data_IF_136132322403
#
_entry.id   IF_136132322403
#
_cell.length_a   1.000
_cell.length_b   1.000
_cell.length_c   1.000
_cell.angle_alpha   90.00
_cell.angle_beta   90.00
_cell.angle_gamma   90.00
#
_symmetry.space_group_name_H-M   'P 1'
#
loop_
_entity.id
_entity.type
_entity.pdbx_description
1 polymer ?
#
# COMPACT_ATOMS: atom_id res chain seq x y z
N UNK A 1 2.55 20.43 -21.50
CA UNK A 1 3.77 20.08 -22.09
C UNK A 1 4.85 19.37 -21.47
N UNK A 2 5.25 18.40 -21.60
CA UNK A 2 5.91 17.16 -20.82
C UNK A 2 7.18 17.71 -20.10
N UNK A 3 7.15 17.95 -18.93
CA UNK A 3 8.03 18.49 -17.37
C UNK A 3 9.27 17.14 -17.44
N UNK A 4 10.25 16.87 -18.44
CA UNK A 4 11.01 15.81 -18.81
C UNK A 4 11.47 15.65 -17.40
N UNK A 5 12.01 16.51 -16.27
CA UNK A 5 12.11 16.18 -15.19
C UNK A 5 11.31 15.54 -14.54
N UNK A 6 10.22 15.10 -14.88
CA UNK A 6 9.71 13.66 -14.29
C UNK A 6 10.28 12.65 -14.26
N UNK A 7 10.27 11.93 -15.78
CA UNK A 7 10.76 11.04 -16.95
C UNK A 7 11.71 11.08 -16.25
N UNK A 8 12.59 11.67 -15.84
CA UNK A 8 13.58 11.56 -15.68
C UNK A 8 14.08 11.00 -13.96
N UNK A 9 13.16 11.70 -12.92
CA UNK A 9 12.82 11.61 -11.89
C UNK A 9 12.32 9.97 -11.68
N UNK A 10 11.52 9.64 -12.34
CA UNK A 10 10.90 7.89 -12.92
C UNK A 10 11.81 6.82 -12.95
N UNK A 11 12.87 7.45 -13.96
CA UNK A 11 14.10 5.97 -14.43
C UNK A 11 14.99 6.67 -13.52
N UNK A 12 15.64 7.58 -12.34
CA UNK A 12 16.62 7.71 -11.41
C UNK A 12 15.88 6.76 -10.37
N UNK A 13 14.38 6.91 -10.04
CA UNK A 13 13.76 6.39 -9.16
C UNK A 13 13.87 4.64 -9.14
N UNK A 14 13.43 4.33 -10.63
CA UNK A 14 13.55 2.82 -10.77
C UNK A 14 15.03 2.18 -10.64
N UNK A 15 15.70 2.97 -11.12
CA UNK A 15 17.90 3.11 -11.24
C UNK A 15 17.85 2.59 -9.73
N UNK A 16 17.03 3.28 -8.86
CA UNK A 16 17.72 2.99 -7.44
C UNK A 16 16.87 2.07 -6.78
N UNK A 17 15.52 1.70 -7.04
CA UNK A 17 14.73 0.54 -6.70
C UNK A 17 15.38 -0.80 -6.96
N UNK A 18 16.15 -1.05 -8.27
CA UNK A 18 16.67 -2.02 -8.88
C UNK A 18 18.15 -2.23 -7.85
N UNK A 19 18.83 -1.50 -8.21
CA UNK A 19 20.36 -1.47 -7.47
C UNK A 19 20.12 -1.54 -6.04
N UNK A 20 19.34 -0.92 -5.07
CA UNK A 20 19.01 -1.52 -3.79
C UNK A 20 18.05 -2.64 -3.31
N UNK A 21 18.05 -3.60 -4.24
CA UNK A 21 16.90 -5.02 -4.55
C UNK A 21 16.06 -4.33 -3.58
N UNK A 22 15.37 -3.55 -3.72
CA UNK A 22 14.03 -3.19 -3.07
C UNK A 22 12.86 -4.11 -4.04
N UNK A 23 13.10 -3.95 -6.01
CA UNK A 23 12.78 -4.27 -6.39
C UNK A 23 13.41 -5.36 -7.52
N UNK A 24 12.75 -5.57 -8.27
CA UNK A 24 13.70 -6.92 -9.56
C UNK A 24 13.22 -5.66 -10.85
N UNK A 25 14.11 -6.05 -11.40
CA UNK A 25 14.52 -5.80 -12.99
C UNK A 25 12.72 -5.36 -13.83
N UNK A 26 12.23 -6.32 -13.49
CA UNK A 26 11.46 -6.72 -13.94
C UNK A 26 9.77 -5.21 -13.48
N UNK A 27 9.53 -5.57 -12.11
CA UNK A 27 8.95 -4.89 -11.47
C UNK A 27 9.65 -3.07 -11.24
N UNK A 28 10.75 -3.01 -11.66
CA UNK A 28 11.50 -1.46 -11.64
C UNK A 28 10.98 -0.98 -13.27
N UNK A 29 10.76 -1.59 -14.16
CA UNK A 29 10.63 -1.48 -15.85
C UNK A 29 9.40 -0.99 -15.75
N UNK A 30 8.14 -1.67 -14.88
CA UNK A 30 6.88 -1.64 -14.82
C UNK A 30 6.20 -0.66 -14.14
N UNK A 31 7.35 -0.30 -12.77
CA UNK A 31 6.77 0.76 -12.38
C UNK A 31 7.40 2.29 -12.85
N UNK A 32 8.14 2.16 -13.52
CA UNK A 32 8.45 3.11 -14.71
C UNK A 32 7.07 3.47 -15.51
N UNK A 33 7.17 2.37 -16.05
CA UNK A 33 5.74 2.32 -17.48
C UNK A 33 4.57 2.94 -16.74
N UNK A 34 4.49 2.24 -15.57
CA UNK A 34 2.63 3.11 -14.63
C UNK A 34 3.12 4.76 -14.65
N UNK A 35 3.99 4.76 -13.92
CA UNK A 35 4.48 6.23 -13.48
C UNK A 35 4.56 7.08 -14.89
N UNK A 36 5.03 6.78 -15.43
CA UNK A 36 4.93 7.99 -17.01
C UNK A 36 3.55 7.86 -17.19
N UNK A 37 2.41 6.35 -17.27
CA UNK A 37 1.33 6.85 -17.87
C UNK A 37 0.36 8.00 -16.50
N UNK A 38 0.45 7.52 -15.63
CA UNK A 38 -0.02 8.88 -14.45
C UNK A 38 0.65 9.80 -14.96
N UNK A 39 1.63 10.41 -14.72
CA UNK A 39 2.31 11.88 -15.18
C UNK A 39 1.17 12.47 -16.46
N UNK A 40 0.95 11.39 -17.10
CA UNK A 40 -0.21 11.95 -18.58
C UNK A 40 -1.71 12.32 -17.91
N UNK A 41 -1.82 11.29 -17.37
CA UNK A 41 -3.13 10.78 -16.64
C UNK A 41 -3.75 12.46 -15.71
N UNK A 42 -2.78 11.99 -14.51
CA UNK A 42 -3.56 12.65 -13.75
C UNK A 42 -2.37 13.40 -13.24
N UNK A 43 -1.26 13.75 -13.29
CA UNK A 43 -0.15 14.77 -13.11
C UNK A 43 0.41 14.19 -12.21
N UNK A 44 1.79 14.75 -12.05
CA UNK A 44 2.94 14.76 -10.94
C UNK A 44 2.37 14.11 -9.64
N UNK A 45 1.52 15.28 -9.02
CA UNK A 45 1.08 15.10 -7.29
C UNK A 45 0.78 13.77 -6.91
N UNK A 46 -0.18 13.30 -8.15
CA UNK A 46 -0.47 11.86 -7.67
C UNK A 46 0.46 10.63 -8.03
N UNK A 47 1.25 10.81 -8.67
CA UNK A 47 2.38 9.98 -8.72
C UNK A 47 3.44 10.37 -7.54
N UNK A 48 3.75 11.54 -6.75
CA UNK A 48 4.63 11.86 -5.31
C UNK A 48 3.62 11.13 -4.22
N UNK A 49 2.12 10.79 -4.15
CA UNK A 49 1.43 10.10 -3.39
C UNK A 49 2.21 8.25 -3.42
N UNK A 50 2.30 7.77 -5.26
CA UNK A 50 2.41 6.62 -4.86
C UNK A 50 4.51 6.31 -4.60
N UNK A 51 5.21 7.42 -5.11
CA UNK A 51 6.48 7.36 -4.38
C UNK A 51 6.09 7.00 -2.86
N UNK A 52 5.44 7.86 -2.24
CA UNK A 52 5.73 7.89 -0.74
C UNK A 52 5.07 6.79 -0.34
N UNK A 53 4.31 5.96 -0.59
CA UNK A 53 4.10 4.69 -0.52
C UNK A 53 4.86 3.66 -0.70
N UNK A 54 6.19 3.80 -1.83
CA UNK A 54 6.80 3.12 -1.71
C UNK A 54 8.11 3.04 -0.99
N UNK A 55 8.77 4.60 -1.04
CA UNK A 55 9.16 5.19 0.11
C UNK A 55 8.63 4.37 1.44
N UNK A 56 7.77 4.87 1.99
CA UNK A 56 7.52 4.28 3.09
C UNK A 56 7.74 2.19 3.39
N UNK A 57 7.06 1.88 2.36
CA UNK A 57 7.40 0.66 2.22
C UNK A 57 8.56 -0.29 2.41
N UNK A 58 9.75 0.59 1.76
CA UNK A 58 11.26 0.24 1.65
C UNK A 58 11.34 0.91 3.04
N UNK A 59 11.20 1.49 3.44
CA UNK A 59 11.76 1.87 5.00
C UNK A 59 11.08 1.29 5.95
N UNK A 60 10.08 0.54 5.87
CA UNK A 60 9.33 -0.27 6.85
C UNK A 60 9.72 -1.88 6.68
N UNK A 61 10.26 -2.24 5.33
CA UNK A 61 10.29 -3.75 5.17
C UNK A 61 12.05 -3.70 5.64
N UNK A 62 12.68 -2.62 5.84
CA UNK A 62 14.10 -3.05 6.63
C UNK A 62 13.89 -2.26 8.22
N UNK A 63 12.55 -2.51 8.77
CA UNK A 63 12.80 -2.74 10.10
C UNK A 63 13.08 -3.73 10.74
N UNK A 64 13.74 -3.86 12.06
CA UNK A 64 14.32 -5.16 12.17
C UNK A 64 14.54 -6.22 11.09
N UNK A 65 15.21 -5.94 10.29
CA UNK A 65 15.74 -7.15 9.34
C UNK A 65 16.38 -8.05 9.97
N UNK A 66 17.13 -8.26 10.79
CA UNK A 66 17.74 -9.56 11.10
C UNK A 66 16.91 -10.40 11.59
N UNK A 67 16.13 -9.82 12.76
CA UNK A 67 14.89 -10.65 13.25
C UNK A 67 14.11 -11.27 12.51
N UNK A 68 13.44 -10.77 11.58
CA UNK A 68 12.72 -11.50 10.17
C UNK A 68 13.14 -12.24 9.52
N UNK A 69 14.84 -12.28 9.49
CA UNK A 69 15.50 -13.25 8.49
C UNK A 69 15.49 -14.47 9.41
N UNK A 70 16.27 -14.01 10.76
CA UNK A 70 15.60 -15.41 11.85
C UNK A 70 14.35 -16.33 12.06
N UNK A 71 13.40 -15.48 11.72
CA UNK A 71 12.19 -16.09 11.63
C UNK A 71 11.55 -16.56 10.79
N UNK A 72 12.38 -16.57 9.26
CA UNK A 72 11.85 -16.62 7.82
C UNK A 72 11.13 -15.90 7.44
N UNK A 73 10.31 -14.65 7.90
CA UNK A 73 9.32 -13.96 7.23
C UNK A 73 9.74 -13.23 6.27
N UNK A 74 11.46 -12.66 6.36
CA UNK A 74 11.65 -11.30 5.30
C UNK A 74 10.91 -11.37 3.88
N UNK A 75 10.40 -10.88 3.66
CA UNK A 75 10.16 -10.44 2.36
C UNK A 75 11.42 -9.86 1.87
N UNK A 76 12.08 -10.66 0.70
CA UNK A 76 13.26 -9.90 0.36
C UNK A 76 13.24 -9.11 -1.13
N UNK A 77 13.75 -8.94 -2.45
CA UNK A 77 13.29 -8.17 -3.08
C UNK A 77 11.54 -8.24 -3.41
N UNK A 78 10.97 -7.13 -3.79
CA UNK A 78 9.74 -7.35 -4.66
C UNK A 78 9.91 -7.27 -6.00
N UNK A 79 9.04 -7.95 -5.95
CA UNK A 79 8.80 -8.58 -7.81
C UNK A 79 7.71 -7.62 -8.32
N UNK A 80 7.28 -7.58 -9.83
CA UNK A 80 6.34 -7.27 -10.58
C UNK A 80 4.73 -7.82 -10.31
N UNK A 81 5.44 -8.69 -9.48
CA UNK A 81 3.50 -9.44 -8.66
C UNK A 81 3.12 -8.28 -7.31
N UNK A 82 4.24 -7.83 -6.55
CA UNK A 82 4.07 -6.66 -5.46
C UNK A 82 3.87 -5.38 -6.15
N UNK A 83 3.99 -5.12 -6.97
CA UNK A 83 3.78 -3.52 -7.65
C UNK A 83 2.06 -3.66 -8.37
N UNK A 84 1.91 -4.94 -9.23
CA UNK A 84 0.54 -5.12 -9.48
C UNK A 84 -0.29 -5.34 -8.38
N UNK A 85 -0.07 -5.96 -7.83
CA UNK A 85 -1.54 -6.48 -6.62
C UNK A 85 -1.77 -5.27 -5.74
N UNK A 86 -0.55 -4.30 -5.21
CA UNK A 86 -1.04 -3.24 -4.42
C UNK A 86 -0.75 -2.04 -5.82
N UNK A 87 -0.88 -2.08 -6.18
CA UNK A 87 -0.47 -0.77 -7.21
C UNK A 87 -1.40 -0.23 -8.10
N UNK A 88 -2.09 -1.81 -8.88
CA UNK A 88 -3.28 -2.01 -10.18
C UNK A 88 -4.36 -0.44 -10.26
N UNK A 89 -4.64 -1.07 -8.59
CA UNK A 89 -6.27 -0.70 -8.27
C UNK A 89 -5.86 1.21 -7.85
N UNK A 90 -4.83 1.64 -7.53
CA UNK A 90 -4.34 2.96 -7.42
C UNK A 90 -4.34 3.65 -8.68
N UNK A 91 -3.68 3.23 -9.57
CA UNK A 91 -3.06 3.46 -11.32
C UNK A 91 -4.06 3.56 -12.01
N UNK A 92 -5.27 3.05 -11.82
CA UNK A 92 -6.35 2.65 -12.28
C UNK A 92 -7.72 3.94 -11.72
N UNK A 93 -7.96 3.96 -10.39
CA UNK A 93 -7.92 5.33 -10.01
C UNK A 93 -8.03 6.52 -10.48
N UNK A 94 -6.56 6.82 -10.60
CA UNK A 94 -5.62 7.86 -10.93
C UNK A 94 -5.63 8.04 -11.99
N UNK A 95 -5.60 6.91 -13.19
CA UNK A 95 -5.45 7.40 -14.78
C UNK A 95 -7.31 8.01 -15.02
N UNK A 96 -8.53 7.68 -14.22
CA UNK A 96 -9.65 8.39 -14.69
C UNK A 96 -10.01 8.97 -13.66
N UNK A 97 -8.62 9.81 -13.01
CA UNK A 97 -8.72 10.87 -11.73
C UNK A 97 -10.01 11.17 -10.91
N UNK A 98 -10.37 9.63 -10.75
CA UNK A 98 -10.99 9.25 -8.86
C UNK A 98 -9.70 9.38 -7.96
N UNK A 99 -10.12 10.77 -7.33
CA UNK A 99 -9.66 10.80 -6.08
C UNK A 99 -9.42 9.94 -4.74
N UNK A 100 -10.92 9.45 -4.69
CA UNK A 100 -11.45 8.72 -3.60
C UNK A 100 -10.79 7.69 -3.18
N UNK A 101 -11.19 6.84 -4.84
CA UNK A 101 -10.92 5.07 -4.97
C UNK A 101 -9.19 5.21 -5.13
N UNK A 102 -8.68 6.52 -5.42
CA UNK A 102 -6.78 6.35 -5.59
C UNK A 102 -6.19 6.66 -3.59
N UNK A 103 -7.28 7.36 -3.32
CA UNK A 103 -6.11 7.50 -1.68
C UNK A 103 -6.84 6.55 -1.21
N UNK A 104 -8.17 5.55 -1.31
CA UNK A 104 -8.12 4.56 0.07
C UNK A 104 -7.61 3.28 -0.94
N UNK A 105 -7.25 3.21 -1.80
CA UNK A 105 -6.61 2.18 -2.55
C UNK A 105 -4.68 2.56 -1.82
N UNK A 106 -4.29 3.08 -1.46
CA UNK A 106 -2.87 3.69 -1.78
C UNK A 106 -2.97 3.76 -0.03
N UNK A 107 -3.71 4.08 0.64
CA UNK A 107 -3.98 4.27 1.94
C UNK A 107 -3.92 2.52 2.68
N UNK A 108 -4.56 2.15 1.90
CA UNK A 108 -4.62 0.48 2.03
C UNK A 108 -3.41 -0.23 2.16
N UNK A 109 -2.62 -0.31 0.87
CA UNK A 109 -1.65 -0.85 0.55
C UNK A 109 -0.57 -0.38 1.88
N UNK A 110 -0.70 0.78 2.16
CA UNK A 110 0.63 1.82 3.13
C UNK A 110 0.39 0.87 4.24
N UNK A 111 -1.02 1.10 5.18
CA UNK A 111 -1.35 0.43 6.73
C UNK A 111 -1.70 -0.77 6.14
N UNK A 112 -1.60 -1.50 5.15
CA UNK A 112 -1.15 -3.27 5.83
C UNK A 112 0.44 -3.45 5.68
N UNK A 113 1.21 -2.82 4.83
CA UNK A 113 2.64 -2.77 4.77
C UNK A 113 3.42 -2.07 6.18
N UNK A 114 2.75 -1.59 6.46
CA UNK A 114 3.28 -1.03 7.83
C UNK A 114 2.67 -1.80 9.29
N UNK A 115 1.85 -2.23 8.74
CA UNK A 115 1.10 -2.95 9.76
C UNK A 115 1.71 -4.33 9.99
N UNK A 116 1.97 -4.83 8.91
CA UNK A 116 2.94 -6.26 8.74
C UNK A 116 4.05 -6.15 9.63
N UNK A 117 4.73 -5.20 8.95
CA UNK A 117 6.37 -4.96 9.12
C UNK A 117 6.45 -4.53 10.25
N UNK A 118 5.57 -3.94 10.92
CA UNK A 118 5.60 -3.57 12.40
C UNK A 118 5.25 -4.45 13.40
N UNK A 119 4.22 -4.97 13.06
CA UNK A 119 3.27 -6.04 13.59
C UNK A 119 3.99 -7.30 14.27
N UNK A 120 4.97 -7.77 13.54
CA UNK A 120 6.17 -8.88 13.54
C UNK A 120 6.94 -8.21 14.89
N UNK A 121 7.13 -7.42 15.09
CA UNK A 121 7.66 -7.18 16.19
C UNK A 121 7.18 -7.79 17.37
N UNK A 122 6.01 -7.93 17.58
CA UNK A 122 4.94 -8.88 18.42
C UNK A 122 4.27 -9.75 18.06
N UNK A 123 3.61 -10.47 19.40
CA UNK A 123 2.63 -11.75 19.17
C UNK A 123 1.64 -11.48 18.46
N UNK A 124 1.13 -11.73 17.67
CA UNK A 124 -0.10 -11.53 16.86
C UNK A 124 -1.33 -12.32 17.20
N UNK A 125 -2.25 -11.89 16.67
CA UNK A 125 -3.38 -13.02 16.88
C UNK A 125 -4.31 -13.15 16.15
N UNK A 126 -5.11 -14.41 15.48
CA UNK A 126 -5.15 -14.48 14.45
C UNK A 126 -7.05 -13.04 14.21
N UNK A 127 -7.26 -12.60 13.13
CA UNK A 127 -8.44 -12.06 13.12
C UNK A 127 -9.73 -12.53 13.54
N UNK A 128 -9.84 -14.22 13.06
CA UNK A 128 -11.10 -14.59 13.06
C UNK A 128 -11.22 -15.13 14.15
N UNK A 129 -10.61 -15.43 15.39
CA UNK A 129 -10.44 -16.28 16.54
C UNK A 129 -10.13 -16.00 17.60
N UNK A 130 -9.27 -14.57 17.69
CA UNK A 130 -8.17 -14.06 18.69
C UNK A 130 -7.25 -14.93 19.04
N UNK A 131 -6.75 -15.75 18.74
CA UNK A 131 -5.84 -16.66 19.39
C UNK A 131 -4.68 -15.97 18.66
N UNK A 132 -3.22 -16.63 19.53
CA UNK A 132 -1.59 -16.14 19.93
C UNK A 132 -1.42 -17.07 18.33
N UNK A 133 -1.06 -16.05 16.94
CA UNK A 133 -0.15 -17.11 16.49
C UNK A 133 1.10 -16.31 16.21
N UNK A 134 1.90 -17.37 15.50
CA UNK A 134 3.83 -17.27 15.01
C UNK A 134 3.45 -15.48 14.95
N UNK A 135 4.53 -14.78 15.30
CA UNK A 135 4.53 -13.86 14.16
C UNK A 135 4.51 -14.40 12.35
N UNK A 136 4.69 -13.31 11.32
CA UNK A 136 4.47 -13.34 9.84
C UNK A 136 3.39 -14.19 9.74
N UNK A 137 2.24 -14.83 10.90
CA UNK A 137 1.42 -15.87 10.17
C UNK A 137 0.35 -14.83 9.79
N UNK A 138 0.24 -15.23 8.13
CA UNK A 138 -1.48 -14.18 7.23
C UNK A 138 -2.41 -14.55 8.28
N UNK A 139 -3.22 -13.20 8.03
CA UNK A 139 -4.37 -12.59 8.87
C UNK A 139 -4.16 -12.34 10.21
N UNK A 140 -2.91 -12.47 11.13
CA UNK A 140 -2.58 -12.05 11.90
C UNK A 140 -2.57 -10.58 12.43
N UNK A 141 -2.86 -10.20 13.29
CA UNK A 141 -3.43 -8.57 13.78
C UNK A 141 -2.47 -8.47 15.08
N UNK A 142 -1.94 -7.36 15.08
CA UNK A 142 -1.32 -6.77 16.40
C UNK A 142 -1.82 -5.71 16.62
N UNK A 143 -1.64 -5.03 18.02
CA UNK A 143 -1.86 -3.69 18.56
C UNK A 143 -1.02 -2.47 18.14
N UNK A 144 0.38 -3.55 18.04
CA UNK A 144 1.47 -2.42 17.56
C UNK A 144 1.43 -2.25 16.07
N UNK A 145 1.16 -3.25 15.33
CA UNK A 145 0.96 -3.30 13.68
C UNK A 145 -0.49 -2.58 13.45
N UNK A 146 -1.68 -2.15 14.18
CA UNK A 146 -2.74 -1.71 13.75
C UNK A 146 -2.28 -0.26 13.63
N UNK A 147 -2.09 0.22 14.97
CA UNK A 147 -1.28 1.36 14.98
C UNK A 147 -0.54 1.89 14.39
N UNK A 148 0.66 1.22 13.65
CA UNK A 148 1.51 1.28 12.52
C UNK A 148 0.62 1.64 11.12
N UNK A 149 -0.22 0.98 11.43
CA UNK A 149 -1.01 0.84 10.05
C UNK A 149 -2.09 1.99 9.76
N UNK A 150 -2.77 2.06 10.95
CA UNK A 150 -3.95 3.54 11.33
C UNK A 150 -2.56 5.14 10.89
N UNK A 151 -1.24 4.61 11.32
CA UNK A 151 -0.49 6.04 11.20
C UNK A 151 -0.08 6.57 9.69
N UNK A 152 0.27 5.07 9.05
CA UNK A 152 0.75 4.93 7.12
C UNK A 152 -0.95 5.45 6.32
N UNK A 153 -1.76 5.21 6.95
CA UNK A 153 -2.69 5.53 6.09
C UNK A 153 -2.91 6.97 6.80
N UNK A 154 -2.84 7.49 8.02
CA UNK A 154 -3.11 8.92 7.97
C UNK A 154 -1.76 9.66 7.13
N UNK A 155 -0.67 9.32 7.07
CA UNK A 155 0.16 9.94 6.59
C UNK A 155 0.00 10.15 5.07
N UNK A 156 -0.28 8.75 4.10
CA UNK A 156 -1.42 8.95 2.74
C UNK A 156 -2.61 10.16 2.65
N UNK A 157 -3.34 10.37 3.80
CA UNK A 157 -4.66 11.32 3.80
C UNK A 157 -3.71 12.58 3.84
N UNK A 158 -2.67 13.21 4.70
CA UNK A 158 -2.28 14.11 5.26
C UNK A 158 -1.04 14.74 3.31
N UNK A 159 -0.67 13.53 3.22
CA UNK A 159 0.26 13.89 1.72
C UNK A 159 -0.68 14.03 0.70
N UNK A 160 -1.78 13.56 0.82
CA UNK A 160 -3.24 13.99 -0.26
C UNK A 160 -3.28 15.55 -0.28
N UNK A 161 -3.48 15.87 0.60
CA UNK A 161 -3.97 17.20 1.07
C UNK A 161 -2.85 17.88 0.50
N UNK A 162 -1.68 18.01 1.20
CA UNK A 162 -0.67 18.78 1.09
C UNK A 162 -0.03 18.71 -0.57
N UNK A 163 0.10 17.43 -1.45
CA UNK A 163 -0.31 17.42 -2.90
C UNK A 163 -1.04 17.68 -3.50
N UNK A 164 -1.77 18.69 -3.09
CA UNK A 164 -3.28 19.38 -3.81
C UNK A 164 -4.05 18.00 -4.61
N UNK A 165 -4.01 16.72 -4.31
CA UNK A 165 -4.59 15.71 -4.76
C UNK A 165 -6.29 16.00 -4.67
N UNK A 166 -6.98 16.76 -3.37
CA UNK A 166 -8.11 16.83 -3.19
C UNK A 166 -7.74 17.92 -2.21
N UNK A 167 -8.56 18.96 -2.26
CA UNK A 167 -8.52 20.57 -1.66
C UNK A 167 -8.76 20.49 0.16
N UNK A 168 -9.74 19.52 0.23
CA UNK A 168 -10.25 19.27 1.56
C UNK A 168 -9.49 18.18 2.74
N UNK A 169 -8.80 18.63 3.66
CA UNK A 169 -8.34 18.09 4.71
C UNK A 169 -8.73 16.65 5.35
N UNK A 170 -10.63 17.11 5.80
CA UNK A 170 -11.26 16.30 6.07
C UNK A 170 -11.48 15.36 5.33
N UNK A 171 -11.83 15.22 4.54
CA UNK A 171 -12.08 14.58 3.21
C UNK A 171 -11.12 13.56 2.90
N UNK A 172 -9.77 13.92 2.82
CA UNK A 172 -8.86 13.32 2.48
C UNK A 172 -8.37 12.15 3.58
N UNK A 173 -8.04 12.97 5.22
CA UNK A 173 -7.87 12.21 6.09
C UNK A 173 -8.62 11.17 6.49
N UNK A 174 -10.52 11.56 6.53
CA UNK A 174 -11.37 10.69 6.60
C UNK A 174 -11.18 9.37 5.35
N UNK A 175 -10.88 9.74 4.35
CA UNK A 175 -10.80 8.64 3.13
C UNK A 175 -9.63 7.64 3.51
N UNK A 176 -8.69 8.21 3.83
CA UNK A 176 -7.52 7.03 4.09
C UNK A 176 -7.22 6.83 5.42
N UNK A 177 -7.90 7.14 6.29
CA UNK A 177 -7.82 6.64 7.82
C UNK A 177 -8.98 5.92 7.88
N UNK A 178 -10.07 5.76 7.34
CA UNK A 178 -11.66 4.89 7.29
C UNK A 178 -10.77 3.82 6.05
N UNK A 179 -11.36 4.20 4.74
CA UNK A 179 -10.93 3.25 3.95
C UNK A 179 -9.61 2.57 3.59
N UNK A 180 -8.84 3.33 4.05
CA UNK A 180 -7.01 2.49 4.10
C UNK A 180 -7.35 1.32 5.30
N UNK A 181 -7.66 1.79 6.50
CA UNK A 181 -7.55 0.93 7.74
C UNK A 181 -8.55 -0.22 7.63
N UNK A 182 -9.60 0.12 6.99
CA UNK A 182 -10.74 -1.04 6.61
C UNK A 182 -9.91 -1.92 5.41
N UNK A 183 -9.34 -1.58 4.21
CA UNK A 183 -9.28 -2.55 3.57
C UNK A 183 -7.67 -3.59 4.20
N UNK A 184 -6.89 -2.59 4.72
CA UNK A 184 -6.10 -3.65 5.73
C UNK A 184 -6.53 -4.45 6.93
N UNK A 185 -7.72 -4.27 7.43
CA UNK A 185 -8.51 -5.80 7.94
C UNK A 185 -9.57 -6.70 6.95
N UNK A 186 -9.41 -6.40 5.28
CA UNK A 186 -9.90 -7.00 4.70
C UNK A 186 -9.00 -7.74 4.11
N UNK A 187 -7.89 -7.43 4.15
CA UNK A 187 -6.35 -7.89 4.01
C UNK A 187 -5.67 -9.54 4.86
N UNK A 188 -6.11 -8.88 6.43
CA UNK A 188 -5.79 -9.79 7.48
C UNK A 188 -7.38 -10.94 7.15
N UNK A 189 -8.44 -10.45 6.99
CA UNK A 189 -9.48 -11.52 7.04
C UNK A 189 -9.60 -12.47 5.75
N UNK A 190 -9.30 -11.89 4.84
CA UNK A 190 -8.68 -12.58 3.69
C UNK A 190 -7.57 -13.56 3.64
N UNK A 191 -6.46 -13.07 4.54
CA UNK A 191 -5.33 -14.16 4.42
C UNK A 191 -5.82 -15.13 5.80
N UNK A 192 -6.22 -15.04 6.86
CA UNK A 192 -7.08 -15.74 7.66
C UNK A 192 -8.10 -16.65 7.35
N UNK A 193 -8.99 -16.53 6.22
CA UNK A 193 -9.91 -17.47 5.75
C UNK A 193 -9.18 -17.91 4.47
N UNK A 194 -8.68 -17.65 3.50
CA UNK A 194 -8.47 -18.41 2.58
C UNK A 194 -6.81 -18.66 1.95
N UNK A 195 -6.06 -17.29 2.42
CA UNK A 195 -4.48 -17.61 2.16
C UNK A 195 -4.22 -18.53 3.17
N UNK A 196 -4.43 -19.01 4.18
CA UNK A 196 -3.71 -20.10 5.25
C UNK A 196 -3.84 -21.68 4.60
N UNK A 197 -5.51 -21.50 3.78
CA UNK A 197 -6.08 -22.61 3.26
C UNK A 197 -5.31 -22.50 1.62
N UNK A 198 -4.66 -22.04 0.82
CA UNK A 198 -3.78 -21.81 -0.41
C UNK A 198 -5.06 -21.41 -1.15
N UNK A 199 -6.14 -21.18 -0.93
CA UNK A 199 -7.40 -20.93 -1.63
C UNK A 199 -6.85 -19.51 -2.56
N UNK A 200 -5.94 -18.47 -2.49
CA UNK A 200 -5.61 -17.18 -2.19
C UNK A 200 -4.19 -17.46 -2.20
N UNK A 201 -2.99 -16.42 -2.94
CA UNK A 201 -2.21 -15.90 -2.57
C UNK A 201 -2.04 -14.78 -2.09
N UNK A 202 -0.71 -14.40 -1.45
CA UNK A 202 -0.50 -13.01 -1.15
C UNK A 202 -1.12 -11.80 -1.62
N UNK A 203 -0.64 -11.67 -3.22
CA UNK A 203 -0.80 -10.89 -4.39
C UNK A 203 -2.37 -10.88 -4.36
N UNK A 204 -3.28 -11.87 -4.54
CA UNK A 204 -4.97 -11.93 -4.52
C UNK A 204 -5.70 -11.12 -3.75
N UNK A 205 -5.20 -11.66 -2.41
CA UNK A 205 -5.75 -11.01 -1.06
C UNK A 205 -5.03 -9.51 -0.94
N UNK A 206 -3.72 -9.39 -1.15
CA UNK A 206 -3.33 -7.75 -1.24
C UNK A 206 -4.53 -7.05 -2.44
N UNK A 207 -4.09 -7.46 -3.40
CA UNK A 207 -5.04 -7.07 -4.67
C UNK A 207 -6.75 -6.97 -4.25
N UNK A 208 -7.75 -7.82 -3.86
CA UNK A 208 -8.40 -7.41 -3.11
C UNK A 208 -9.08 -6.31 -1.98
N UNK A 209 -7.64 -6.08 -0.96
CA UNK A 209 -7.75 -5.58 -0.33
C UNK A 209 -7.95 -3.84 -0.51
N UNK A 210 -6.89 -3.80 -1.30
CA UNK A 210 -6.45 -2.34 -2.01
C UNK A 210 -8.10 -2.06 -2.55
N UNK A 211 -8.54 -3.05 -3.56
CA UNK A 211 -9.84 -2.82 -4.01
C UNK A 211 -11.24 -2.13 -3.21
N UNK A 212 -10.80 -3.19 -1.85
CA UNK A 212 -12.17 -2.84 -1.00
C UNK A 212 -11.79 -1.60 -0.21
N UNK A 213 -10.60 -1.17 -0.15
CA UNK A 213 -10.10 0.36 -0.06
C UNK A 213 -10.82 1.35 -0.67
N UNK A 214 -10.58 1.01 -2.30
CA UNK A 214 -11.05 1.90 -3.18
C UNK A 214 -12.48 2.07 -3.04
N UNK A 215 -13.06 0.92 -2.97
CA UNK A 215 -14.55 1.30 -3.38
C UNK A 215 -15.16 1.75 -2.08
N UNK A 216 -14.92 1.67 -0.90
CA UNK A 216 -15.07 1.98 0.08
C UNK A 216 -14.63 3.73 0.53
N UNK A 217 -13.54 4.10 0.15
CA UNK A 217 -13.29 5.93 0.05
C UNK A 217 -14.42 6.12 -1.17
N UNK A 218 -14.81 5.33 -2.42
CA UNK A 218 -15.69 5.62 -3.30
C UNK A 218 -17.33 6.07 -2.78
N UNK A 219 -17.83 4.94 -1.84
CA UNK A 219 -18.89 5.17 -1.18
C UNK A 219 -19.12 6.23 -0.01
N UNK A 220 -18.03 6.55 0.19
CA UNK A 220 -17.83 7.86 1.41
C UNK A 220 -17.93 8.92 0.61
N UNK A 221 -17.23 9.33 -0.52
CA UNK A 221 -17.62 10.09 -0.78
C UNK A 221 -19.11 10.43 -1.89
N UNK A 222 -19.54 9.26 -1.80
CA UNK A 222 -21.39 9.47 -2.07
C UNK A 222 -22.13 9.49 -0.94
N UNK A 223 -22.03 9.50 -0.14
CA UNK A 223 -23.00 8.91 0.88
C UNK A 223 -22.51 10.14 2.02
N UNK A 224 -21.50 10.69 2.25
CA UNK A 224 -21.10 11.70 3.51
C UNK A 224 -21.23 12.84 2.65
N UNK A 225 -20.88 13.07 1.35
CA UNK A 225 -20.42 14.58 0.42
C UNK A 225 -21.23 14.54 -0.90
#
# INVERSE_FOLDING_TARGET
>A
MIIWEYVILLVIMGLITYKRKALDLLGSIFMIVMGVIIIFAAGVNWLLLIFLFLILGVGFTRYKHDYKKEIGVYEGTRTIKNVVSNGIVAFVMAAFGNYAGFIGSIATATADTMASEVGVATTPRLITNFKKVPPGTDGGISVLGTFAGIIGAGLIGLAAYILGIYPDLVRTMAIALVAGTFGCFIDSLLGAVLEIKGYLSNEHVNLLATLAGALLGNIMVWLIW
#
